data_IF_521376648972
#
_entry.id   IF_521376648972
#
_cell.length_a   1.000
_cell.length_b   1.000
_cell.length_c   1.000
_cell.angle_alpha   90.00
_cell.angle_beta   90.00
_cell.angle_gamma   90.00
#
_symmetry.space_group_name_H-M   'P 1'
#
loop_
_entity.id
_entity.type
_entity.pdbx_description
1 polymer ?
#
# COMPACT_ATOMS: atom_id res chain seq x y z
N UNK A 1 -0.12 6.71 -8.51
CA UNK A 1 -0.47 6.91 -6.80
C UNK A 1 -0.72 5.58 -5.40
N UNK A 2 0.25 5.36 -4.80
CA UNK A 2 -0.35 4.77 -3.33
C UNK A 2 -1.67 4.27 -3.57
N UNK A 3 -2.09 3.00 -2.87
CA UNK A 3 -3.82 2.92 -2.93
C UNK A 3 -3.75 1.90 -1.90
N UNK A 4 -4.66 1.98 -1.23
CA UNK A 4 -5.15 0.89 0.03
C UNK A 4 -6.38 0.73 -0.29
N UNK A 5 -7.26 0.23 -0.36
CA UNK A 5 -8.68 -0.08 -0.58
C UNK A 5 -9.31 -1.18 -0.02
N UNK A 6 -10.45 -1.45 0.65
CA UNK A 6 -11.18 -2.71 0.55
C UNK A 6 -12.28 -2.41 -0.51
N UNK A 7 -12.86 -3.90 -1.48
CA UNK A 7 -13.68 -3.25 -2.00
C UNK A 7 -14.84 -5.00 -2.15
N UNK A 8 -15.50 -5.26 -1.66
CA UNK A 8 -16.10 -6.29 -1.57
C UNK A 8 -15.18 -7.52 -1.19
N UNK A 9 -14.84 -7.65 -0.18
CA UNK A 9 -13.90 -8.71 0.47
C UNK A 9 -12.60 -8.63 -0.25
N UNK A 10 -12.07 -7.84 -1.07
CA UNK A 10 -11.29 -7.59 -1.90
C UNK A 10 -10.19 -6.45 -1.17
N UNK A 11 -8.95 -6.73 -1.24
CA UNK A 11 -7.98 -5.96 -0.78
C UNK A 11 -7.08 -5.47 -2.30
N UNK A 12 -7.54 -4.67 -2.66
CA UNK A 12 -6.92 -3.57 -3.73
C UNK A 12 -5.58 -2.40 -2.89
N UNK A 13 -4.52 -3.11 -3.41
CA UNK A 13 -3.63 -2.28 -2.97
C UNK A 13 -2.53 -1.78 -3.88
N UNK A 14 -2.11 -0.74 -4.33
CA UNK A 14 -0.86 -0.55 -5.03
C UNK A 14 0.14 0.00 -3.84
N UNK A 15 1.26 -0.75 -3.65
CA UNK A 15 2.50 0.47 -2.86
C UNK A 15 3.33 1.74 -3.53
N UNK A 16 2.72 1.76 -4.15
CA UNK A 16 3.82 2.87 -4.99
C UNK A 16 5.28 2.57 -5.25
N UNK A 17 6.20 2.77 -5.56
CA UNK A 17 7.91 2.44 -5.96
C UNK A 17 8.55 2.63 -4.62
N UNK A 18 9.82 2.07 -4.04
CA UNK A 18 10.55 2.12 -3.50
C UNK A 18 11.91 2.95 -3.95
N UNK A 19 12.21 3.10 -5.33
CA UNK A 19 13.04 3.73 -6.16
C UNK A 19 12.85 4.40 -7.24
N UNK A 20 11.42 3.98 -7.73
CA UNK A 20 10.84 5.23 -9.12
C UNK A 20 9.50 5.52 -9.10
N UNK A 21 9.03 6.13 -8.19
CA UNK A 21 7.93 6.73 -7.90
C UNK A 21 7.54 7.76 -9.54
N UNK A 22 6.68 7.38 -9.77
CA UNK A 22 5.59 8.01 -11.37
C UNK A 22 4.83 9.19 -10.88
N UNK A 23 5.07 10.12 -11.77
CA UNK A 23 3.87 11.12 -11.53
C UNK A 23 4.00 12.06 -10.32
N UNK A 24 5.49 12.33 -9.53
CA UNK A 24 5.25 13.26 -8.73
C UNK A 24 5.41 12.74 -6.81
N UNK A 25 4.32 11.34 -7.24
CA UNK A 25 4.42 10.24 -6.20
C UNK A 25 5.77 10.19 -5.08
N UNK A 26 5.98 10.27 -3.58
CA UNK A 26 7.02 9.94 -2.81
C UNK A 26 7.44 8.42 -3.03
N UNK A 27 8.48 8.66 -2.91
CA UNK A 27 8.83 7.19 -2.79
C UNK A 27 8.25 6.47 -1.74
N UNK A 28 7.06 4.70 -1.69
CA UNK A 28 6.73 4.53 -0.61
C UNK A 28 6.51 2.83 -1.02
N UNK A 29 5.89 2.30 0.37
CA UNK A 29 5.83 0.67 0.09
C UNK A 29 4.70 0.53 1.09
N UNK A 30 4.02 -1.03 0.69
CA UNK A 30 3.62 -1.51 1.62
C UNK A 30 3.81 -2.41 2.77
N UNK A 31 3.07 -2.26 3.84
CA UNK A 31 3.44 -3.40 5.01
C UNK A 31 2.01 -3.94 5.30
N UNK A 32 1.69 -4.78 5.34
CA UNK A 32 0.54 -5.60 5.43
C UNK A 32 0.71 -6.44 6.47
N UNK A 33 0.19 -7.06 7.48
CA UNK A 33 -0.03 -7.60 8.60
C UNK A 33 -1.31 -7.90 8.92
N UNK A 34 -1.00 -9.44 8.50
CA UNK A 34 -2.43 -10.86 8.83
C UNK A 34 -2.47 -11.69 9.66
N UNK A 35 -3.42 -11.52 10.21
CA UNK A 35 -3.65 -12.49 11.60
C UNK A 35 -5.50 -12.91 11.78
N UNK A 36 -5.32 -14.33 11.41
CA UNK A 36 -6.41 -14.93 10.83
C UNK A 36 -7.41 -14.26 9.63
N UNK A 37 -8.33 -13.75 10.20
CA UNK A 37 -9.06 -12.95 9.13
C UNK A 37 -9.21 -11.95 9.51
N UNK A 38 -8.24 -11.06 10.23
CA UNK A 38 -7.86 -9.76 10.40
C UNK A 38 -6.84 -9.58 9.51
N UNK A 39 -7.08 -8.05 8.40
CA UNK A 39 -5.73 -7.39 7.67
C UNK A 39 -5.83 -6.25 7.98
N UNK A 40 -4.36 -5.56 8.80
CA UNK A 40 -4.03 -4.37 8.41
C UNK A 40 -2.95 -3.87 7.10
N UNK A 41 -3.36 -3.10 6.51
CA UNK A 41 -2.63 -2.31 5.27
C UNK A 41 -2.53 -0.96 5.37
N UNK A 42 -0.89 -0.68 5.72
CA UNK A 42 -0.53 0.70 5.81
C UNK A 42 0.23 0.77 4.89
N UNK A 43 0.18 2.37 3.85
CA UNK A 43 1.58 2.19 3.51
C UNK A 43 2.40 3.11 3.95
N UNK A 44 3.38 3.24 3.37
CA UNK A 44 4.94 3.78 4.55
C UNK A 44 5.71 4.42 3.10
N UNK A 45 5.48 6.38 3.42
CA UNK A 45 6.60 6.89 2.90
C UNK A 45 8.04 7.00 2.91
N UNK A 46 8.85 6.87 2.32
CA UNK A 46 10.06 6.64 2.49
C UNK A 46 10.26 8.62 2.35
N UNK A 47 11.01 8.88 3.15
CA UNK A 47 11.60 10.33 3.27
C UNK A 47 12.59 10.50 1.97
#
# INVERSE_FOLDING_TARGET
MPLVKEKNGLWLINPGSTSWPRGGSKRSYAVMTIDGTNVDVRIKTLE
#
